data_IF_156506584466
#
_entry.id   IF_156506584466
#
_cell.length_a   1.000
_cell.length_b   1.000
_cell.length_c   1.000
_cell.angle_alpha   90.00
_cell.angle_beta   90.00
_cell.angle_gamma   90.00
#
_symmetry.space_group_name_H-M   'P 1'
#
loop_
_entity.id
_entity.type
_entity.pdbx_description
1 polymer ?
#
# COMPACT_ATOMS: atom_id res chain seq x y z
N UNK A 1 -21.96 65.40 -39.08
CA UNK A 1 -20.70 65.11 -38.52
C UNK A 1 -21.47 63.92 -37.31
N UNK A 2 -21.36 62.75 -37.27
CA UNK A 2 -21.86 62.04 -36.52
C UNK A 2 -20.60 60.93 -35.95
N UNK A 3 -20.28 61.21 -34.91
CA UNK A 3 -19.58 60.53 -33.83
C UNK A 3 -20.39 58.84 -33.32
N UNK A 4 -19.75 57.87 -34.38
CA UNK A 4 -20.07 56.81 -33.62
C UNK A 4 -18.97 56.43 -33.17
N UNK A 5 -19.42 56.04 -31.58
CA UNK A 5 -18.60 55.68 -30.42
C UNK A 5 -18.75 54.20 -30.29
N UNK A 6 -17.59 53.21 -31.22
CA UNK A 6 -18.37 51.96 -31.20
C UNK A 6 -17.25 51.73 -29.83
N UNK A 7 -18.01 51.13 -28.48
CA UNK A 7 -17.67 51.19 -27.39
C UNK A 7 -17.43 49.13 -27.52
N UNK A 8 -16.43 48.42 -27.90
CA UNK A 8 -16.04 47.16 -27.75
C UNK A 8 -15.77 46.51 -26.45
N UNK A 9 -17.19 46.46 -25.88
CA UNK A 9 -17.22 45.66 -25.11
C UNK A 9 -16.20 44.09 -24.85
N UNK A 10 -15.59 44.34 -24.65
CA UNK A 10 -14.29 42.71 -24.48
C UNK A 10 -14.90 42.29 -23.20
N UNK A 11 -15.43 41.04 -23.76
CA UNK A 11 -16.25 40.50 -22.56
C UNK A 11 -15.12 39.19 -22.42
N UNK A 12 -13.99 39.20 -21.54
CA UNK A 12 -12.92 38.52 -20.93
C UNK A 12 -13.32 37.75 -20.41
N UNK A 13 -14.34 36.31 -20.94
CA UNK A 13 -14.62 35.25 -20.59
C UNK A 13 -13.44 34.08 -19.99
N UNK A 14 -13.31 34.36 -18.72
CA UNK A 14 -11.95 33.51 -17.83
C UNK A 14 -12.75 32.13 -17.80
N UNK A 15 -12.43 31.31 -18.98
CA UNK A 15 -12.11 29.97 -18.61
C UNK A 15 -11.70 29.75 -17.53
N UNK A 16 -12.02 29.39 -16.48
CA UNK A 16 -11.69 28.84 -15.05
C UNK A 16 -11.52 27.45 -15.28
N UNK A 17 -10.39 27.03 -16.05
CA UNK A 17 -10.16 25.51 -15.89
C UNK A 17 -9.75 24.92 -14.83
N UNK A 18 -10.78 24.31 -13.79
CA UNK A 18 -10.66 23.70 -12.39
C UNK A 18 -9.76 22.47 -12.66
N UNK A 19 -8.43 22.77 -12.53
CA UNK A 19 -7.44 21.46 -12.59
C UNK A 19 -7.97 20.81 -11.27
N UNK A 20 -8.78 20.31 -11.63
CA UNK A 20 -9.07 18.68 -10.40
C UNK A 20 -8.26 18.15 -10.25
N UNK A 21 -7.13 18.34 -9.64
CA UNK A 21 -6.12 17.06 -9.11
C UNK A 21 -6.75 16.18 -8.43
N UNK A 22 -7.44 15.22 -9.12
CA UNK A 22 -7.71 13.81 -8.53
C UNK A 22 -6.33 13.33 -7.63
N UNK A 23 -6.37 13.81 -6.52
CA UNK A 23 -5.43 12.69 -5.58
C UNK A 23 -5.70 11.34 -5.25
N UNK A 24 -5.16 10.66 -6.38
CA UNK A 24 -5.36 9.04 -6.45
C UNK A 24 -4.83 8.37 -5.00
N UNK A 25 -5.73 7.39 -4.22
CA UNK A 25 -5.54 7.28 -3.19
C UNK A 25 -4.71 6.36 -2.72
N UNK A 26 -3.97 6.43 -1.38
CA UNK A 26 -2.84 5.41 -1.17
C UNK A 26 -3.01 4.20 -1.49
N UNK A 27 -2.24 3.69 -2.00
CA UNK A 27 -2.41 1.60 -2.14
C UNK A 27 -2.05 1.00 -1.67
N UNK A 28 -2.73 0.75 -0.15
CA UNK A 28 -1.23 -0.71 0.17
C UNK A 28 -1.35 -2.07 0.08
N UNK A 29 -0.24 -2.46 0.20
CA UNK A 29 -0.10 -4.21 0.42
C UNK A 29 0.77 -4.64 1.49
N UNK A 30 0.21 -5.74 1.78
CA UNK A 30 1.24 -6.64 2.49
C UNK A 30 2.02 -7.48 1.18
N UNK A 31 3.09 -7.64 1.12
CA UNK A 31 3.83 -8.59 0.53
C UNK A 31 4.56 -9.57 1.37
N UNK A 32 3.80 -10.82 1.32
CA UNK A 32 4.30 -11.91 1.70
C UNK A 32 5.33 -12.16 0.70
N UNK A 33 6.55 -12.82 1.37
CA UNK A 33 7.85 -13.31 0.04
C UNK A 33 7.87 -14.16 1.23
N UNK A 34 7.67 -15.35 -0.01
CA UNK A 34 8.05 -17.30 1.00
C UNK A 34 8.61 -17.30 -0.12
N UNK A 35 9.02 -19.29 -0.06
CA UNK A 35 9.96 -19.54 -0.58
C UNK A 35 9.63 -21.58 -0.53
N UNK A 36 10.22 -22.35 -1.30
CA UNK A 36 9.88 -23.67 -1.52
C UNK A 36 10.48 -23.95 -0.36
N UNK A 37 9.92 -25.15 0.75
CA UNK A 37 10.81 -25.67 1.87
C UNK A 37 10.82 -24.67 2.94
N UNK A 38 10.05 -23.20 3.33
CA UNK A 38 10.45 -22.68 4.42
C UNK A 38 9.49 -23.42 4.76
N UNK A 39 9.80 -23.87 6.35
CA UNK A 39 8.95 -24.26 7.35
C UNK A 39 8.12 -23.05 7.87
N UNK A 40 8.68 -21.90 7.81
CA UNK A 40 7.44 -20.80 8.45
C UNK A 40 6.71 -20.41 7.85
N UNK A 41 7.04 -20.71 6.70
CA UNK A 41 5.88 -19.98 5.87
C UNK A 41 4.69 -20.80 5.56
N UNK A 42 5.08 -22.37 6.23
CA UNK A 42 3.72 -23.28 6.04
C UNK A 42 3.40 -23.09 7.06
N UNK A 43 3.80 -23.36 8.77
CA UNK A 43 2.73 -22.68 10.16
C UNK A 43 2.14 -21.53 9.38
N UNK A 44 2.60 -20.98 9.10
CA UNK A 44 1.54 -18.98 8.67
C UNK A 44 1.00 -19.41 7.98
N UNK A 45 0.98 -20.07 6.67
CA UNK A 45 -0.54 -20.66 6.05
C UNK A 45 -1.37 -21.13 6.49
N UNK A 46 -0.62 -22.39 7.42
CA UNK A 46 -2.01 -23.03 8.15
C UNK A 46 -2.38 -21.92 9.32
N UNK A 47 -1.83 -21.14 10.00
CA UNK A 47 -2.21 -20.01 11.26
C UNK A 47 -3.16 -19.17 10.58
N UNK A 48 -2.61 -18.33 9.84
CA UNK A 48 -2.90 -17.00 9.62
C UNK A 48 -3.13 -17.05 7.91
N UNK A 49 -2.84 -17.38 6.89
CA UNK A 49 -3.50 -17.05 5.80
C UNK A 49 -4.56 -17.30 5.00
N UNK A 50 -5.90 -17.98 5.89
CA UNK A 50 -7.43 -18.23 5.56
C UNK A 50 -7.85 -16.93 5.79
N UNK A 51 -7.48 -16.71 7.38
CA UNK A 51 -7.90 -15.66 8.10
C UNK A 51 -7.67 -13.94 7.72
N UNK A 52 -6.07 -13.56 7.20
CA UNK A 52 -6.13 -12.49 6.95
C UNK A 52 -7.19 -11.81 6.03
N UNK A 53 -7.37 -12.12 4.96
CA UNK A 53 -7.93 -11.72 4.22
C UNK A 53 -9.08 -11.51 4.71
N UNK A 54 -10.34 -11.42 5.88
CA UNK A 54 -11.37 -11.48 6.50
C UNK A 54 -10.91 -10.48 7.54
N UNK A 55 -10.36 -10.11 7.63
CA UNK A 55 -9.73 -9.12 8.99
C UNK A 55 -9.57 -7.57 8.40
N UNK A 56 -9.08 -6.68 9.18
CA UNK A 56 -9.67 -5.40 9.09
C UNK A 56 -8.17 -4.93 8.66
N UNK A 57 -7.00 -5.83 8.83
CA UNK A 57 -5.98 -5.49 8.47
C UNK A 57 -5.75 -5.47 7.06
N UNK A 58 -6.19 -7.22 6.74
CA UNK A 58 -6.17 -6.84 5.52
C UNK A 58 -7.03 -7.14 4.34
N UNK A 59 -8.02 -6.11 5.01
CA UNK A 59 -8.81 -5.16 4.16
C UNK A 59 -7.98 -3.82 3.78
N UNK A 60 -6.73 -3.11 4.41
CA UNK A 60 -5.90 -1.90 4.12
C UNK A 60 -5.27 -2.46 3.63
N UNK A 61 -4.20 -3.25 3.82
CA UNK A 61 -2.99 -4.10 3.35
C UNK A 61 -3.59 -5.47 2.79
N UNK A 62 -3.92 -5.22 1.47
CA UNK A 62 -4.07 -6.84 0.69
C UNK A 62 -3.55 -7.52 0.33
N UNK A 63 -3.30 -9.17 0.98
CA UNK A 63 -2.00 -9.84 1.05
C UNK A 63 -1.69 -9.94 -0.45
N UNK A 64 -0.52 -9.99 -0.72
CA UNK A 64 0.27 -10.48 -2.05
C UNK A 64 1.73 -11.05 -2.02
N UNK A 65 1.08 -12.49 -2.37
CA UNK A 65 2.20 -13.39 -2.30
C UNK A 65 3.24 -13.74 -3.37
N UNK A 66 4.74 -13.57 -2.95
CA UNK A 66 5.68 -13.73 -4.09
C UNK A 66 6.67 -14.74 -3.71
N UNK A 67 7.43 -14.96 -4.65
CA UNK A 67 8.69 -15.85 -4.72
C UNK A 67 9.66 -14.65 -3.88
N UNK A 68 10.82 -15.24 -3.48
CA UNK A 68 11.78 -14.63 -2.72
C UNK A 68 12.97 -14.39 -4.00
N UNK A 69 12.92 -15.37 -5.23
CA UNK A 69 13.45 -15.08 -6.38
C UNK A 69 12.60 -13.50 -7.28
N UNK A 70 11.61 -13.64 -7.01
CA UNK A 70 10.88 -12.64 -8.00
C UNK A 70 10.61 -11.46 -7.05
N UNK A 71 10.11 -10.89 -5.82
CA UNK A 71 9.83 -9.65 -4.93
C UNK A 71 10.75 -8.70 -5.22
N UNK A 72 11.99 -8.36 -6.01
CA UNK A 72 12.25 -7.39 -6.64
C UNK A 72 11.90 -6.52 -7.91
N UNK A 73 11.03 -7.56 -8.94
CA UNK A 73 10.13 -7.34 -10.16
C UNK A 73 8.75 -6.79 -9.40
N UNK A 74 8.22 -7.11 -8.14
CA UNK A 74 6.76 -6.80 -7.59
C UNK A 74 7.05 -5.79 -6.76
N UNK A 75 8.06 -5.20 -5.83
CA UNK A 75 7.91 -3.37 -5.40
C UNK A 75 9.54 -3.38 -5.22
N UNK A 76 9.49 -1.85 -4.80
CA UNK A 76 10.66 -1.56 -4.38
C UNK A 76 11.33 -1.56 -3.51
N UNK A 77 12.10 -2.15 -3.14
CA UNK A 77 12.26 -2.78 -1.41
C UNK A 77 13.52 -1.57 -0.97
N UNK A 78 13.80 -1.67 0.19
CA UNK A 78 14.68 -0.97 1.44
C UNK A 78 15.79 -1.46 0.79
N UNK A 79 16.15 -2.66 1.58
CA UNK A 79 17.25 -3.93 1.79
C UNK A 79 15.95 -4.58 1.38
N UNK A 80 17.70 -6.34 0.71
CA UNK A 80 17.51 -7.40 0.67
C UNK A 80 17.07 -8.33 1.19
N UNK A 81 15.88 -9.14 0.65
CA UNK A 81 14.87 -10.14 1.42
C UNK A 81 16.32 -11.20 1.72
N UNK A 82 16.34 -11.61 2.98
CA UNK A 82 17.32 -12.89 3.48
C UNK A 82 16.78 -14.14 3.77
N UNK A 83 15.46 -13.51 4.84
CA UNK A 83 14.93 -14.26 5.43
C UNK A 83 13.24 -14.52 4.81
N UNK A 84 12.54 -15.85 4.85
CA UNK A 84 11.62 -16.67 4.52
C UNK A 84 10.96 -16.99 6.07
N UNK A 85 9.43 -16.85 5.88
CA UNK A 85 8.96 -15.67 5.67
C UNK A 85 9.28 -14.30 5.72
N UNK A 86 9.49 -13.50 4.86
CA UNK A 86 9.09 -11.48 5.04
C UNK A 86 7.89 -10.92 5.02
N UNK A 87 7.23 -10.10 5.61
CA UNK A 87 6.19 -9.27 5.46
C UNK A 87 6.32 -7.86 4.89
N UNK A 88 6.36 -7.71 3.61
CA UNK A 88 6.97 -6.15 3.59
C UNK A 88 5.40 -5.30 3.39
N UNK A 89 5.54 -4.27 4.03
CA UNK A 89 4.21 -3.42 3.73
C UNK A 89 4.81 -2.41 2.82
N UNK A 90 4.15 -2.43 1.84
CA UNK A 90 4.35 -1.47 0.76
C UNK A 90 3.04 -0.11 0.55
N UNK A 91 3.45 1.31 -0.17
CA UNK A 91 3.05 2.25 -0.25
C UNK A 91 2.82 2.48 -1.73
N UNK A 92 2.15 1.96 -2.66
CA UNK A 92 2.23 2.17 -4.12
C UNK A 92 3.99 1.68 -4.57
N UNK A 93 3.45 0.51 -4.25
CA UNK A 93 4.75 -0.47 -4.53
C UNK A 93 5.89 -0.36 -3.79
N UNK A 94 6.25 0.62 -3.05
CA UNK A 94 7.53 0.65 -2.12
C UNK A 94 7.42 0.41 -0.74
N UNK A 95 8.54 -0.56 -0.54
CA UNK A 95 8.73 -0.78 0.77
C UNK A 95 8.57 0.44 1.77
N UNK A 96 7.85 0.34 2.57
CA UNK A 96 7.76 1.86 4.39
C UNK A 96 7.97 0.61 5.53
N UNK A 97 7.73 -0.34 5.27
CA UNK A 97 8.25 -1.19 6.61
C UNK A 97 8.06 -3.21 6.42
N UNK A 98 8.69 -3.64 6.99
CA UNK A 98 8.84 -4.91 7.04
C UNK A 98 8.34 -5.60 8.52
N UNK A 99 8.27 -7.11 8.52
CA UNK A 99 8.18 -8.14 9.35
C UNK A 99 9.08 -9.30 9.29
N UNK A 100 10.40 -9.09 9.55
CA UNK A 100 11.27 -10.64 8.97
C UNK A 100 11.00 -11.61 10.01
N UNK A 101 10.59 -13.02 9.68
CA UNK A 101 10.41 -14.06 9.96
C UNK A 101 8.97 -14.38 10.97
N UNK A 102 8.79 -15.34 11.45
CA UNK A 102 7.13 -16.04 11.97
C UNK A 102 7.61 -16.40 13.15
N UNK A 103 7.34 -16.04 14.02
CA UNK A 103 7.31 -16.67 15.42
C UNK A 103 6.08 -17.08 16.25
N UNK A 104 4.93 -17.28 15.58
CA UNK A 104 3.32 -17.40 15.86
C UNK A 104 2.76 -16.30 15.69
N UNK A 105 1.25 -16.48 15.84
CA UNK A 105 0.45 -15.79 15.25
C UNK A 105 0.06 -14.58 16.32
N UNK A 106 -0.22 -14.50 17.63
CA UNK A 106 0.25 -13.55 18.47
C UNK A 106 0.92 -12.15 18.27
N UNK A 107 2.19 -12.39 18.31
CA UNK A 107 3.19 -11.47 17.74
C UNK A 107 3.35 -11.15 16.61
N UNK A 108 2.64 -12.04 15.08
CA UNK A 108 2.39 -11.44 13.86
C UNK A 108 1.66 -10.49 14.05
N UNK A 109 -0.02 -10.81 14.84
CA UNK A 109 -0.70 -10.16 14.24
C UNK A 109 -0.35 -8.35 15.58
N UNK A 110 0.59 -8.77 16.65
CA UNK A 110 0.62 -7.60 17.30
C UNK A 110 1.71 -6.97 16.61
N UNK A 111 2.38 -7.02 16.00
CA UNK A 111 3.79 -6.36 15.12
C UNK A 111 3.06 -5.44 14.04
N UNK A 112 1.86 -6.55 13.32
CA UNK A 112 1.44 -6.14 12.15
C UNK A 112 0.77 -4.73 12.71
N UNK A 113 -0.10 -5.01 13.55
CA UNK A 113 -1.35 -3.88 14.31
C UNK A 113 0.04 -2.52 14.37
N UNK A 114 0.68 -2.93 14.79
CA UNK A 114 2.22 -1.48 15.31
C UNK A 114 1.98 -0.93 14.31
N UNK A 115 2.80 -1.83 12.97
CA UNK A 115 3.07 -1.09 11.99
C UNK A 115 2.05 -0.59 11.18
N UNK A 116 0.76 -0.76 11.05
CA UNK A 116 -0.41 -0.43 10.44
C UNK A 116 -0.49 0.62 10.86
N UNK A 117 -0.46 0.80 12.54
CA UNK A 117 -1.26 1.64 12.71
C UNK A 117 0.34 3.48 12.79
N UNK A 118 1.34 2.82 12.72
CA UNK A 118 2.50 3.40 12.29
C UNK A 118 2.50 4.25 11.07
N UNK A 119 2.40 3.38 9.98
CA UNK A 119 2.66 3.79 8.78
C UNK A 119 1.62 4.03 7.86
N UNK A 120 -0.48 3.82 8.40
CA UNK A 120 -0.87 3.69 7.82
C UNK A 120 -2.48 5.12 8.64
N UNK A 121 -3.48 5.11 7.90
CA UNK A 121 -4.37 5.66 8.87
C UNK A 121 -5.19 4.38 9.85
N UNK A 122 -4.50 3.50 9.76
CA UNK A 122 -5.45 2.36 10.33
C UNK A 122 -5.55 3.16 11.83
N UNK A 123 -6.68 2.84 12.48
CA UNK A 123 -7.26 2.78 13.79
C UNK A 123 -8.52 1.98 14.47
N UNK A 124 -7.95 1.42 15.47
CA UNK A 124 -8.82 -0.34 15.60
C UNK A 124 -9.19 0.70 17.09
N UNK A 125 -10.30 1.27 17.36
CA UNK A 125 -11.16 1.74 18.15
C UNK A 125 -12.21 0.41 19.12
#
# INVERSE_FOLDING_TARGET
MRNLSYTIKLTFLILSTSLNFSHAADKYNLVYVEQEGCIYCEIWDEEISSIYPKTMEGSIAPLMRVDIADYEQTLISVNPVVFTPTFILTKNSKEISRIEGYIGDDLFWGMLEVMLKRETNFDID
#
